data_IF_657509676502
#
_entry.id   IF_657509676502
#
_cell.length_a   1.000
_cell.length_b   1.000
_cell.length_c   1.000
_cell.angle_alpha   90.00
_cell.angle_beta   90.00
_cell.angle_gamma   90.00
#
_symmetry.space_group_name_H-M   'P 1'
#
loop_
_entity.id
_entity.type
_entity.pdbx_description
1 polymer ?
#
# COMPACT_ATOMS: atom_id res chain seq x y z
N UNK A 1 3.69 41.48 -4.62
CA UNK A 1 2.38 40.42 -4.60
C UNK A 1 2.68 39.08 -5.62
N UNK A 2 3.10 38.07 -4.79
CA UNK A 2 1.96 37.08 -4.12
C UNK A 2 0.97 37.05 -4.90
N UNK A 3 0.41 35.54 -5.59
CA UNK A 3 0.48 34.60 -5.11
C UNK A 3 0.58 33.49 -6.19
N UNK A 4 0.40 32.58 -5.57
CA UNK A 4 1.07 30.96 -5.90
C UNK A 4 -0.47 30.46 -7.50
N UNK A 5 0.13 29.25 -8.36
CA UNK A 5 -0.88 28.33 -7.84
C UNK A 5 -0.09 27.17 -8.71
N UNK A 6 0.50 26.35 -8.25
CA UNK A 6 0.87 25.36 -8.37
C UNK A 6 -0.11 24.15 -7.70
N UNK A 7 -0.43 23.58 -8.74
CA UNK A 7 -1.63 21.97 -9.02
C UNK A 7 -1.24 21.45 -9.89
N UNK A 8 -0.31 20.35 -10.81
CA UNK A 8 -0.94 18.93 -11.32
C UNK A 8 -0.03 18.27 -10.63
N UNK A 9 -1.00 16.85 -9.98
CA UNK A 9 -1.82 16.34 -10.67
C UNK A 9 -1.06 15.42 -11.22
N UNK A 10 -1.16 14.43 -10.60
CA UNK A 10 -0.13 12.53 -11.67
C UNK A 10 -1.53 11.87 -11.02
N UNK A 11 -2.69 11.78 -11.84
CA UNK A 11 -3.23 10.69 -11.85
C UNK A 11 -3.39 10.00 -13.24
N UNK A 12 -2.30 8.92 -13.28
CA UNK A 12 -2.55 8.02 -14.63
C UNK A 12 -1.51 7.29 -13.80
N UNK A 13 -1.72 5.65 -13.32
CA UNK A 13 -1.70 4.50 -14.36
C UNK A 13 -3.10 3.19 -14.01
N UNK A 14 -3.48 3.02 -14.76
CA UNK A 14 -4.19 1.63 -14.39
C UNK A 14 -4.30 0.64 -16.01
N UNK A 15 -4.29 -0.61 -15.62
CA UNK A 15 -4.48 -1.56 -16.65
C UNK A 15 -3.74 -1.53 -17.82
N UNK A 16 -2.91 -2.78 -17.64
CA UNK A 16 -2.97 -3.95 -18.05
C UNK A 16 -2.83 -4.61 -17.74
N UNK A 17 -3.53 -6.11 -17.70
CA UNK A 17 -3.81 -7.27 -17.15
C UNK A 17 -3.32 -8.57 -18.00
N UNK A 18 -2.71 -9.59 -17.22
CA UNK A 18 -2.26 -11.09 -17.36
C UNK A 18 -3.26 -12.09 -16.73
N UNK A 19 -4.07 -13.29 -16.84
CA UNK A 19 -4.81 -13.92 -16.68
C UNK A 19 -4.11 -15.33 -15.97
N UNK A 20 -4.68 -15.85 -14.68
CA UNK A 20 -4.34 -17.66 -14.90
C UNK A 20 -4.13 -17.88 -13.47
N UNK A 21 -5.60 -18.95 -12.77
CA UNK A 21 -5.60 -19.50 -12.32
C UNK A 21 -6.18 -18.84 -10.93
N UNK A 22 -7.54 -19.28 -10.96
CA UNK A 22 -8.13 -20.07 -9.56
C UNK A 22 -9.49 -20.02 -9.77
N UNK A 23 -9.77 -21.59 -10.79
CA UNK A 23 -10.85 -22.31 -10.38
C UNK A 23 -11.90 -22.71 -9.72
N UNK A 24 -13.04 -22.83 -8.99
CA UNK A 24 -13.43 -23.73 -8.08
C UNK A 24 -14.13 -23.09 -6.72
N UNK A 25 -14.96 -22.23 -7.02
CA UNK A 25 -15.92 -21.89 -5.71
C UNK A 25 -17.16 -22.25 -6.43
N UNK A 26 -17.66 -23.35 -6.50
CA UNK A 26 -18.92 -23.31 -6.40
C UNK A 26 -20.06 -22.67 -5.69
N UNK A 27 -20.56 -21.34 -5.66
CA UNK A 27 -21.80 -21.07 -5.05
C UNK A 27 -22.62 -21.48 -5.55
N UNK A 28 -23.49 -22.07 -4.94
CA UNK A 28 -24.84 -22.33 -5.30
C UNK A 28 -25.89 -21.22 -4.99
N UNK A 29 -25.92 -20.69 -6.55
CA UNK A 29 -26.81 -19.46 -6.09
C UNK A 29 -28.68 -20.07 -6.27
N UNK A 30 -29.37 -19.50 -5.04
CA UNK A 30 -30.32 -19.66 -4.96
C UNK A 30 -31.12 -18.09 -5.34
N UNK A 31 -31.59 -18.64 -6.71
CA UNK A 31 -32.60 -17.53 -7.20
C UNK A 31 -33.46 -17.14 -6.45
N UNK A 32 -34.29 -15.91 -5.64
CA UNK A 32 -35.24 -15.49 -5.85
C UNK A 32 -35.59 -14.47 -6.79
N UNK A 33 -36.57 -14.88 -7.35
CA UNK A 33 -37.23 -13.80 -8.45
C UNK A 33 -38.05 -13.16 -7.48
N UNK A 34 -37.92 -11.57 -8.30
CA UNK A 34 -38.25 -10.30 -7.87
C UNK A 34 -39.61 -10.30 -8.43
N UNK A 35 -40.83 -10.17 -7.75
CA UNK A 35 -41.48 -9.81 -8.15
C UNK A 35 -41.98 -8.26 -7.12
N UNK A 36 -41.75 -6.90 -7.72
CA UNK A 36 -42.08 -5.92 -7.35
C UNK A 36 -44.04 -5.83 -7.13
N UNK A 37 -43.84 -5.15 -5.65
CA UNK A 37 -45.15 -4.26 -5.86
C UNK A 37 -44.19 -3.39 -4.32
N UNK A 38 -45.37 -2.14 -4.51
CA UNK A 38 -44.82 -1.48 -3.49
C UNK A 38 -45.35 -1.28 -2.34
N UNK A 39 -44.64 -1.43 -1.35
CA UNK A 39 -44.82 -0.48 0.46
C UNK A 39 -44.28 -0.61 1.15
N UNK A 40 -43.33 0.05 2.39
CA UNK A 40 -42.83 0.10 3.49
C UNK A 40 -42.08 -1.14 3.70
N UNK A 41 -40.81 -0.46 3.90
CA UNK A 41 -40.21 -1.45 5.26
C UNK A 41 -39.90 -2.71 5.33
N UNK A 42 -39.64 -3.72 4.62
CA UNK A 42 -39.53 -5.41 4.68
C UNK A 42 -38.02 -5.86 4.84
N UNK A 43 -37.69 -5.83 6.27
CA UNK A 43 -36.72 -6.75 7.01
C UNK A 43 -36.84 -7.93 6.21
N UNK A 44 -36.12 -8.22 5.02
CA UNK A 44 -36.49 -9.67 4.62
C UNK A 44 -35.85 -10.75 5.89
N UNK A 45 -36.42 -11.02 7.01
CA UNK A 45 -36.09 -12.19 7.85
C UNK A 45 -35.53 -13.44 7.22
N UNK A 46 -34.35 -13.57 6.69
CA UNK A 46 -33.73 -15.31 6.55
C UNK A 46 -34.08 -15.73 7.55
N UNK A 47 -34.94 -16.53 7.73
CA UNK A 47 -35.24 -17.53 8.73
C UNK A 47 -34.60 -18.56 8.71
N UNK A 48 -33.72 -19.22 8.34
CA UNK A 48 -32.31 -20.14 8.25
C UNK A 48 -30.94 -19.28 9.23
N UNK A 49 -30.79 -20.15 10.00
CA UNK A 49 -29.40 -19.80 10.57
C UNK A 49 -27.93 -19.65 9.94
N UNK A 50 -27.48 -18.71 10.03
CA UNK A 50 -26.40 -18.61 9.02
C UNK A 50 -24.74 -18.54 9.68
N UNK A 51 -23.84 -19.80 9.28
CA UNK A 51 -22.47 -19.38 9.61
C UNK A 51 -21.37 -18.17 8.99
N UNK A 52 -21.20 -17.49 9.87
CA UNK A 52 -20.05 -16.34 9.47
C UNK A 52 -18.81 -16.81 10.56
N UNK A 53 -17.56 -16.94 9.63
CA UNK A 53 -16.65 -16.59 10.57
C UNK A 53 -16.32 -15.90 12.13
N UNK A 54 -15.36 -16.59 12.82
CA UNK A 54 -14.97 -15.60 13.99
C UNK A 54 -14.42 -14.59 13.96
N UNK A 55 -14.29 -14.09 15.24
CA UNK A 55 -12.80 -13.08 15.70
C UNK A 55 -11.54 -13.98 15.37
N UNK A 56 -11.56 -14.93 15.97
CA UNK A 56 -10.18 -16.14 15.43
C UNK A 56 -9.99 -16.97 14.55
N UNK A 57 -9.24 -17.11 14.07
CA UNK A 57 -8.84 -17.46 12.63
C UNK A 57 -9.28 -18.99 12.71
N UNK A 58 -10.22 -20.04 11.91
CA UNK A 58 -10.89 -20.87 12.29
C UNK A 58 -12.24 -21.53 13.01
N UNK A 59 -12.51 -20.22 14.14
CA UNK A 59 -13.42 -20.20 14.52
C UNK A 59 -14.93 -19.80 13.61
N UNK A 60 -16.28 -20.17 14.45
CA UNK A 60 -17.26 -19.85 13.95
C UNK A 60 -18.49 -19.15 14.70
N UNK A 61 -19.03 -18.49 14.01
CA UNK A 61 -19.99 -17.63 14.82
C UNK A 61 -21.21 -17.78 14.29
N UNK A 62 -22.66 -17.95 14.55
CA UNK A 62 -24.00 -18.66 13.78
C UNK A 62 -24.53 -17.73 14.52
N UNK A 63 -25.23 -17.12 13.17
CA UNK A 63 -26.46 -16.04 13.07
C UNK A 63 -27.65 -16.49 13.25
N UNK A 64 -28.89 -16.02 14.14
CA UNK A 64 -30.03 -15.92 13.71
C UNK A 64 -31.32 -15.24 14.24
N UNK A 65 -31.96 -14.41 13.75
CA UNK A 65 -32.49 -13.21 13.71
C UNK A 65 -32.53 -12.17 14.60
N UNK A 66 -30.76 -11.90 13.91
CA UNK A 66 -29.94 -10.57 14.29
C UNK A 66 -29.02 -10.90 15.65
N UNK A 67 -29.46 -12.52 16.23
CA UNK A 67 -28.46 -12.41 17.25
C UNK A 67 -27.26 -13.41 16.74
N UNK A 68 -26.47 -13.49 17.55
CA UNK A 68 -24.83 -14.26 17.45
C UNK A 68 -24.93 -15.67 18.37
N UNK A 69 -24.62 -16.40 18.41
CA UNK A 69 -24.55 -17.78 18.78
C UNK A 69 -22.76 -18.31 18.63
N UNK A 70 -22.67 -19.12 19.45
CA UNK A 70 -21.59 -19.85 19.90
C UNK A 70 -22.27 -21.43 19.62
N UNK A 71 -21.42 -22.40 19.37
CA UNK A 71 -21.83 -23.91 19.41
C UNK A 71 -21.29 -23.95 20.72
N UNK A 72 -22.32 -24.92 21.47
CA UNK A 72 -21.99 -25.68 23.08
C UNK A 72 -21.37 -26.71 22.65
N UNK A 73 -20.21 -26.78 22.63
CA UNK A 73 -19.33 -27.48 22.60
C UNK A 73 -19.22 -29.02 23.32
N UNK A 74 -19.56 -28.49 24.93
CA UNK A 74 -20.21 -29.60 26.38
C UNK A 74 -21.40 -30.61 26.07
N UNK A 75 -22.18 -29.88 25.11
CA UNK A 75 -23.55 -31.02 24.95
C UNK A 75 -23.18 -31.39 23.91
N UNK A 76 -23.46 -33.53 24.45
CA UNK A 76 -23.07 -34.27 23.09
C UNK A 76 -23.53 -34.67 21.88
N UNK A 77 -22.58 -34.96 21.20
CA UNK A 77 -22.95 -35.87 19.80
C UNK A 77 -23.91 -36.65 19.81
N UNK A 78 -24.88 -36.57 20.35
CA UNK A 78 -25.63 -37.61 19.83
C UNK A 78 -26.36 -37.97 17.98
N UNK A 79 -25.88 -38.79 17.70
CA UNK A 79 -26.08 -38.52 16.30
C UNK A 79 -27.53 -38.91 16.28
N UNK A 80 -27.84 -37.37 14.88
CA UNK A 80 -29.43 -37.24 15.14
C UNK A 80 -30.21 -36.93 16.08
N UNK A 81 -29.11 -36.16 17.12
CA UNK A 81 -29.88 -35.15 18.03
C UNK A 81 -29.79 -33.52 17.94
N UNK A 82 -30.65 -32.91 18.13
CA UNK A 82 -30.72 -31.05 17.91
C UNK A 82 -28.91 -30.98 18.81
N UNK A 83 -28.75 -29.88 17.47
CA UNK A 83 -27.15 -29.10 18.24
C UNK A 83 -27.51 -28.17 18.76
N UNK A 84 -26.73 -28.15 19.53
CA UNK A 84 -27.13 -26.10 20.60
C UNK A 84 -26.01 -25.57 20.82
N UNK A 85 -26.84 -24.33 20.60
CA UNK A 85 -26.25 -23.35 20.35
C UNK A 85 -26.46 -22.44 21.58
N UNK A 86 -25.03 -21.50 22.11
CA UNK A 86 -25.44 -20.59 23.31
C UNK A 86 -25.25 -19.15 22.96
N UNK A 87 -26.10 -18.24 23.21
CA UNK A 87 -25.66 -16.81 22.46
C UNK A 87 -24.81 -16.31 23.15
N UNK A 88 -23.91 -15.53 22.06
CA UNK A 88 -22.19 -14.94 21.99
C UNK A 88 -22.22 -14.09 23.19
N UNK A 89 -23.36 -13.46 23.36
CA UNK A 89 -23.52 -12.35 24.67
C UNK A 89 -23.24 -12.70 26.25
N UNK A 90 -23.52 -14.48 26.45
CA UNK A 90 -23.13 -15.06 27.33
C UNK A 90 -22.07 -15.19 28.66
N UNK A 91 -20.83 -14.79 27.72
CA UNK A 91 -19.76 -14.13 28.40
C UNK A 91 -19.24 -12.69 28.72
N UNK A 92 -20.05 -12.19 28.56
CA UNK A 92 -20.11 -10.67 28.24
C UNK A 92 -21.10 -9.91 29.52
N UNK A 93 -20.78 -8.41 29.65
CA UNK A 93 -21.47 -7.97 31.09
C UNK A 93 -23.11 -8.14 31.08
N UNK A 94 -23.73 -8.64 29.59
CA UNK A 94 -25.50 -9.10 28.97
C UNK A 94 -25.55 -10.53 30.07
N UNK A 95 -24.81 -11.20 30.42
CA UNK A 95 -24.83 -12.75 30.83
C UNK A 95 -25.56 -13.53 30.45
N UNK A 96 -26.09 -13.44 28.42
CA UNK A 96 -27.16 -14.09 28.00
C UNK A 96 -27.61 -15.22 27.73
N UNK A 97 -28.44 -16.07 29.09
CA UNK A 97 -28.73 -17.16 28.92
C UNK A 97 -29.45 -17.79 27.71
N UNK A 98 -29.97 -16.95 26.42
CA UNK A 98 -30.43 -18.05 25.46
C UNK A 98 -30.02 -18.92 24.64
N UNK A 99 -30.81 -19.77 24.61
CA UNK A 99 -29.85 -20.96 23.79
C UNK A 99 -30.72 -21.21 22.45
N UNK A 100 -30.20 -21.71 21.57
CA UNK A 100 -30.72 -21.79 20.19
C UNK A 100 -30.29 -23.36 20.11
N UNK A 101 -31.66 -24.19 19.56
CA UNK A 101 -31.58 -25.60 19.16
C UNK A 101 -31.70 -25.64 18.04
N UNK A 102 -31.14 -26.24 17.24
CA UNK A 102 -31.22 -26.74 15.68
C UNK A 102 -31.13 -28.06 15.63
N UNK A 103 -32.34 -28.99 14.64
CA UNK A 103 -32.80 -30.05 14.09
C UNK A 103 -31.59 -30.46 13.44
N UNK A 104 -30.32 -30.66 13.03
CA UNK A 104 -29.32 -31.81 11.93
C UNK A 104 -29.89 -31.92 10.59
N UNK A 105 -31.65 -32.46 11.05
CA UNK A 105 -31.96 -33.12 9.69
C UNK A 105 -33.00 -32.09 9.32
N UNK A 106 -34.05 -31.71 9.65
CA UNK A 106 -35.16 -30.78 9.36
C UNK A 106 -34.49 -29.35 9.61
N UNK A 107 -33.17 -29.06 9.92
CA UNK A 107 -32.50 -27.75 9.65
C UNK A 107 -33.83 -26.35 10.92
N UNK A 108 -34.89 -27.02 11.32
CA UNK A 108 -35.59 -26.57 12.11
C UNK A 108 -34.95 -25.72 13.48
N UNK A 109 -35.47 -24.46 14.13
CA UNK A 109 -34.22 -23.58 14.50
C UNK A 109 -35.65 -23.55 15.98
N UNK A 110 -35.32 -23.50 17.17
CA UNK A 110 -36.03 -23.55 18.40
C UNK A 110 -35.28 -22.85 19.14
N UNK A 111 -35.88 -21.61 19.81
CA UNK A 111 -34.81 -20.54 20.45
C UNK A 111 -35.87 -21.23 21.77
N UNK A 112 -34.75 -21.15 23.31
CA UNK A 112 -34.83 -21.22 24.40
C UNK A 112 -35.07 -19.74 25.66
N UNK A 113 -35.59 -19.19 25.59
CA UNK A 113 -35.78 -17.76 26.70
C UNK A 113 -35.82 -16.66 25.78
N UNK A 114 -35.57 -15.24 26.47
CA UNK A 114 -36.05 -14.20 25.53
C UNK A 114 -34.35 -12.95 25.71
N UNK A 115 -34.17 -12.62 24.56
CA UNK A 115 -32.77 -11.73 25.05
C UNK A 115 -33.11 -10.16 25.43
N UNK A 116 -32.59 -9.89 26.45
CA UNK A 116 -32.17 -8.93 26.63
C UNK A 116 -31.06 -7.93 26.74
N UNK A 117 -30.82 -7.84 25.46
CA UNK A 117 -29.42 -6.93 25.28
C UNK A 117 -29.77 -6.66 23.88
N UNK A 118 -29.63 -5.95 23.44
CA UNK A 118 -29.50 -5.34 21.71
C UNK A 118 -28.92 -5.99 20.84
N UNK A 119 -29.00 -6.54 19.36
CA UNK A 119 -28.91 -6.88 18.68
C UNK A 119 -26.99 -6.87 17.72
N UNK A 120 -25.98 -7.93 18.50
CA UNK A 120 -25.08 -7.72 17.53
C UNK A 120 -24.46 -6.93 16.29
N UNK A 121 -23.94 -6.08 15.98
CA UNK A 121 -24.29 -5.66 14.39
C UNK A 121 -22.99 -5.99 13.61
N UNK A 122 -22.14 -7.16 14.61
CA UNK A 122 -20.84 -8.30 13.78
C UNK A 122 -20.87 -8.60 12.57
N UNK A 123 -21.71 -9.15 12.68
CA UNK A 123 -22.71 -10.00 10.93
C UNK A 123 -22.37 -8.40 10.14
N UNK A 124 -23.10 -7.45 10.37
CA UNK A 124 -23.12 -6.50 8.92
C UNK A 124 -21.94 -5.90 8.94
N UNK A 125 -21.15 -5.80 10.02
CA UNK A 125 -19.85 -4.88 10.10
C UNK A 125 -18.63 -5.92 9.22
N UNK A 126 -18.54 -7.01 9.69
CA UNK A 126 -17.61 -7.93 9.74
C UNK A 126 -17.48 -8.03 7.93
N UNK A 127 -18.35 -8.37 7.28
CA UNK A 127 -17.94 -8.50 5.61
C UNK A 127 -17.14 -6.92 5.30
N UNK A 128 -17.99 -5.85 5.58
CA UNK A 128 -17.24 -4.83 4.95
C UNK A 128 -15.91 -4.72 6.00
N UNK A 129 -15.79 -4.69 6.79
CA UNK A 129 -14.56 -4.45 6.96
C UNK A 129 -13.04 -5.63 6.77
N UNK A 130 -13.71 -6.58 6.02
CA UNK A 130 -12.59 -7.44 5.74
C UNK A 130 -12.91 -7.31 4.41
N UNK A 131 -13.82 -6.32 3.38
CA UNK A 131 -13.28 -5.85 2.08
C UNK A 131 -12.46 -4.48 2.09
N UNK A 132 -12.98 -4.05 3.09
CA UNK A 132 -11.79 -2.53 3.61
C UNK A 132 -10.18 -3.36 3.00
N UNK A 133 -10.03 -4.03 4.19
CA UNK A 133 -8.76 -4.79 4.33
C UNK A 133 -8.31 -5.75 3.26
N UNK A 134 -9.36 -6.27 2.31
CA UNK A 134 -8.48 -6.88 1.10
C UNK A 134 -8.14 -5.92 -0.05
N UNK A 135 -9.32 -4.89 -0.56
CA UNK A 135 -9.30 -4.02 -0.99
C UNK A 135 -7.80 -2.81 -0.55
N UNK A 136 -7.28 -2.67 0.34
CA UNK A 136 -6.31 -2.04 0.59
C UNK A 136 -4.91 -2.60 0.63
N UNK A 137 -4.80 -4.28 -0.37
CA UNK A 137 -4.03 -4.65 -0.42
C UNK A 137 -4.33 -4.86 -1.94
N UNK A 138 -5.07 -4.75 -2.64
CA UNK A 138 -5.04 -4.86 -4.14
C UNK A 138 -4.86 -3.50 -5.01
N UNK A 139 -5.04 -2.20 -4.10
CA UNK A 139 -4.80 -1.33 -5.00
C UNK A 139 -4.47 -0.52 -3.66
N UNK A 140 -3.67 0.74 -4.74
CA UNK A 140 -2.90 2.23 -3.88
C UNK A 140 -4.16 3.46 -3.64
N UNK A 141 -5.48 3.28 -4.28
CA UNK A 141 -6.53 4.16 -3.97
C UNK A 141 -6.31 5.03 -2.41
N UNK A 142 -7.08 5.97 -2.55
CA UNK A 142 -7.28 6.84 -1.60
C UNK A 142 -8.29 6.02 -0.54
N UNK A 143 -7.76 6.20 1.20
CA UNK A 143 -8.35 4.93 1.56
C UNK A 143 -10.06 5.67 2.15
N UNK A 144 -10.02 6.83 1.27
CA UNK A 144 -11.82 7.41 1.00
C UNK A 144 -12.61 6.64 0.13
N UNK A 145 -11.55 6.65 -0.99
CA UNK A 145 -12.41 5.66 -1.60
C UNK A 145 -12.28 4.45 -2.06
N UNK A 146 -11.64 3.54 -1.30
CA UNK A 146 -11.59 2.27 -0.23
C UNK A 146 -12.78 2.12 -0.02
N UNK A 147 -12.85 3.21 1.45
CA UNK A 147 -14.48 3.03 1.61
C UNK A 147 -16.01 3.46 1.61
N UNK A 148 -15.41 4.69 0.69
CA UNK A 148 -16.70 5.07 -0.38
C UNK A 148 -16.88 3.44 -0.96
N UNK A 149 -16.43 3.13 -2.13
CA UNK A 149 -16.77 1.74 -2.16
C UNK A 149 -17.38 0.60 -1.74
N UNK A 150 -16.82 0.09 -0.51
CA UNK A 150 -17.14 -0.22 -0.07
C UNK A 150 -18.93 -0.03 0.92
N UNK A 151 -18.43 0.77 1.29
CA UNK A 151 -20.21 1.15 1.97
C UNK A 151 -21.38 1.05 0.53
N UNK A 152 -20.90 2.21 -0.81
CA UNK A 152 -21.69 1.13 -1.83
C UNK A 152 -22.14 -0.03 -1.49
N UNK A 153 -21.49 -1.22 -1.69
CA UNK A 153 -21.54 -2.43 -1.92
C UNK A 153 -22.22 -2.93 -0.54
N UNK A 154 -22.26 -2.34 0.78
CA UNK A 154 -22.42 -2.77 2.13
C UNK A 154 -23.49 -1.56 3.08
N UNK A 155 -24.59 -1.33 1.95
CA UNK A 155 -25.00 0.17 3.16
C UNK A 155 -25.20 0.32 4.52
N UNK A 156 -25.89 -1.07 4.69
CA UNK A 156 -26.48 -1.00 6.18
C UNK A 156 -24.74 -1.20 7.09
N UNK A 157 -23.86 -1.40 6.57
CA UNK A 157 -22.66 -1.44 7.37
C UNK A 157 -22.10 0.05 7.69
N UNK A 158 -22.39 1.03 6.55
CA UNK A 158 -22.40 2.59 6.65
C UNK A 158 -23.17 3.13 7.98
N UNK A 159 -24.12 2.63 8.40
CA UNK A 159 -24.52 3.16 9.68
C UNK A 159 -23.92 2.88 11.06
N UNK A 160 -23.23 1.82 11.01
CA UNK A 160 -22.53 0.84 12.11
C UNK A 160 -20.80 1.52 12.06
N UNK A 161 -20.36 1.42 11.06
CA UNK A 161 -19.06 2.13 10.65
C UNK A 161 -18.47 3.28 10.24
N UNK A 162 -18.35 4.32 11.16
CA UNK A 162 -17.90 5.42 10.78
C UNK A 162 -16.85 5.92 9.85
N UNK A 163 -16.50 6.89 9.07
CA UNK A 163 -15.73 6.72 7.69
C UNK A 163 -14.33 6.87 8.23
N UNK A 164 -14.03 7.59 8.89
CA UNK A 164 -12.62 7.05 10.04
C UNK A 164 -12.17 6.01 10.49
N UNK A 165 -12.89 4.96 10.97
CA UNK A 165 -12.81 3.62 11.12
C UNK A 165 -12.28 3.00 10.39
N UNK A 166 -13.92 3.51 9.41
CA UNK A 166 -13.38 2.54 7.95
C UNK A 166 -11.60 2.75 7.30
N UNK A 167 -11.63 3.80 7.18
CA UNK A 167 -9.60 4.63 6.87
C UNK A 167 -8.86 3.66 8.06
N UNK A 168 -9.01 3.53 9.54
CA UNK A 168 -8.17 3.58 10.14
C UNK A 168 -8.07 1.45 9.63
N UNK A 169 -8.96 0.83 9.30
CA UNK A 169 -8.67 -0.30 8.97
C UNK A 169 -7.95 -0.47 7.94
N UNK A 170 -8.12 0.57 6.54
CA UNK A 170 -7.30 0.43 5.44
C UNK A 170 -5.16 0.58 5.55
N UNK A 171 -5.36 1.89 6.44
CA UNK A 171 -4.14 1.88 6.85
C UNK A 171 -3.54 1.09 7.78
N UNK A 172 -4.24 0.21 8.59
CA UNK A 172 -3.89 -0.64 9.39
C UNK A 172 -3.46 -1.48 8.45
N UNK A 173 -4.34 -2.25 7.78
CA UNK A 173 -3.89 -3.15 7.08
C UNK A 173 -2.57 -2.99 5.92
N UNK A 174 -2.44 -1.86 5.51
CA UNK A 174 -1.54 -1.24 4.47
C UNK A 174 0.07 -1.42 5.62
N UNK A 175 -0.16 -1.33 6.65
CA UNK A 175 0.78 -0.72 7.65
C UNK A 175 1.26 -2.00 8.36
N UNK A 176 0.11 -3.76 7.95
CA UNK A 176 0.80 -4.98 8.47
C UNK A 176 1.61 -5.48 7.36
N UNK A 177 1.01 -5.09 6.30
CA UNK A 177 1.68 -5.66 4.70
C UNK A 177 3.17 -5.14 4.31
N UNK A 178 3.62 -3.79 5.55
CA UNK A 178 5.07 -3.08 4.96
C UNK A 178 6.51 -3.75 5.56
N UNK A 179 7.03 -4.07 4.88
CA UNK A 179 8.23 -4.74 5.34
C UNK A 179 8.91 -3.94 6.42
N UNK A 180 9.51 -4.24 7.39
CA UNK A 180 10.23 -3.93 8.67
C UNK A 180 10.82 -2.32 8.16
N UNK A 181 11.00 -0.89 8.88
CA UNK A 181 11.47 -0.66 7.92
C UNK A 181 13.65 -1.16 8.37
N UNK A 182 14.19 -0.34 7.54
CA UNK A 182 15.46 -0.91 7.14
C UNK A 182 16.50 0.10 9.09
N UNK A 183 17.70 -0.81 9.50
CA UNK A 183 18.01 0.06 10.41
C UNK A 183 19.49 0.58 9.79
N UNK A 184 19.95 -0.08 9.25
CA UNK A 184 21.11 0.93 8.56
C UNK A 184 20.79 1.05 6.53
N UNK A 185 21.91 1.59 6.07
CA UNK A 185 21.23 2.13 4.61
C UNK A 185 22.06 0.85 3.85
N UNK A 186 22.89 -0.51 4.17
CA UNK A 186 23.25 -1.80 3.71
C UNK A 186 22.24 -2.70 3.83
N UNK A 187 20.96 -2.64 5.06
CA UNK A 187 19.87 -3.32 5.00
C UNK A 187 18.88 -2.89 4.20
N UNK A 188 19.15 -1.80 3.43
CA UNK A 188 17.79 -1.01 2.22
C UNK A 188 18.09 -1.72 1.45
N UNK A 189 19.37 -3.02 0.75
CA UNK A 189 19.71 -3.65 -0.65
C UNK A 189 18.72 -4.80 -0.67
N UNK A 190 18.58 -5.42 0.38
CA UNK A 190 17.53 -6.69 0.30
C UNK A 190 16.10 -6.03 0.17
N UNK A 191 15.91 -5.10 0.60
CA UNK A 191 14.72 -4.81 1.05
C UNK A 191 14.20 -4.17 -0.65
N UNK A 192 14.84 -3.40 -1.36
CA UNK A 192 14.64 -2.59 -2.73
C UNK A 192 14.81 -3.74 -3.88
N UNK A 193 15.83 -5.08 -3.71
CA UNK A 193 15.25 -6.44 -4.78
C UNK A 193 14.51 -6.75 -4.30
N UNK A 194 13.87 -7.49 -3.28
CA UNK A 194 12.78 -7.72 -3.22
C UNK A 194 11.29 -7.08 -3.36
N UNK A 195 11.20 -5.52 -3.57
CA UNK A 195 9.91 -4.68 -4.15
C UNK A 195 9.38 -4.71 -5.68
N UNK A 196 8.82 -5.30 -5.86
CA UNK A 196 8.45 -5.40 -7.58
C UNK A 196 7.84 -3.77 -8.31
N UNK A 197 7.39 -2.99 -6.87
CA UNK A 197 7.10 -1.64 -7.68
C UNK A 197 7.93 -0.78 -8.23
N UNK A 198 9.82 -1.28 -7.61
CA UNK A 198 10.72 -0.07 -8.71
C UNK A 198 11.32 -1.30 -9.43
N UNK A 199 11.16 -2.28 -9.33
CA UNK A 199 11.69 -3.34 -10.60
C UNK A 199 12.27 -2.33 -11.95
N UNK A 200 11.45 -2.10 -12.50
CA UNK A 200 11.49 -1.18 -14.02
C UNK A 200 12.25 0.36 -13.59
N UNK A 201 12.52 0.40 -12.82
CA UNK A 201 13.55 1.70 -12.38
C UNK A 201 14.87 1.27 -11.40
N UNK A 202 14.98 0.53 -10.48
CA UNK A 202 15.89 0.52 -9.88
C UNK A 202 17.44 -0.12 -10.56
N UNK A 203 18.42 0.68 -10.37
CA UNK A 203 19.53 -0.09 -11.37
C UNK A 203 20.58 -0.64 -10.44
N UNK A 204 20.40 -0.58 -9.48
CA UNK A 204 21.67 -1.16 -8.43
C UNK A 204 22.04 -0.27 -6.92
N UNK A 205 22.85 -0.68 -6.57
CA UNK A 205 23.78 0.33 -5.92
C UNK A 205 25.23 0.39 -5.44
N UNK A 206 26.04 1.15 -5.72
CA UNK A 206 27.30 1.51 -5.44
C UNK A 206 27.90 2.16 -3.97
N UNK A 207 29.10 1.05 -3.86
CA UNK A 207 29.89 1.82 -2.66
C UNK A 207 31.22 2.61 -2.65
N UNK A 208 31.13 3.42 -2.30
CA UNK A 208 32.32 4.13 -1.75
C UNK A 208 33.82 3.90 -1.42
N UNK A 209 34.77 3.81 -1.56
CA UNK A 209 35.59 3.28 -0.58
C UNK A 209 36.32 4.12 0.89
N UNK A 210 35.12 5.26 1.12
CA UNK A 210 35.04 5.51 2.61
C UNK A 210 33.37 4.78 3.17
N UNK A 211 32.78 3.63 2.60
CA UNK A 211 31.89 2.21 3.26
C UNK A 211 30.40 3.22 2.39
N UNK A 212 30.55 4.65 2.01
CA UNK A 212 29.51 5.35 1.67
C UNK A 212 28.82 4.38 0.65
N UNK A 213 27.53 4.73 0.70
CA UNK A 213 26.12 3.53 -0.39
C UNK A 213 25.32 4.92 -1.64
N UNK A 214 25.01 4.56 -2.10
CA UNK A 214 24.20 5.24 -3.30
C UNK A 214 23.21 4.21 -3.86
N UNK A 215 22.15 4.63 -3.41
CA UNK A 215 20.94 4.01 -4.67
C UNK A 215 20.48 4.45 -5.69
N UNK A 216 20.65 3.36 -6.71
CA UNK A 216 20.31 4.27 -8.24
C UNK A 216 18.89 3.93 -8.82
N UNK A 217 18.18 4.82 -8.94
CA UNK A 217 17.00 4.85 -9.54
C UNK A 217 16.84 5.45 -10.36
N UNK A 218 16.48 5.07 -11.67
CA UNK A 218 16.04 5.56 -13.42
C UNK A 218 15.75 4.38 -14.30
N UNK A 219 14.75 4.70 -15.00
CA UNK A 219 14.56 3.76 -16.35
C UNK A 219 15.34 3.89 -17.32
N UNK A 220 15.72 2.19 -18.11
CA UNK A 220 16.73 2.72 -18.79
C UNK A 220 16.70 3.02 -20.32
N UNK A 221 15.48 3.96 -20.59
CA UNK A 221 14.80 4.59 -21.56
C UNK A 221 15.09 6.58 -20.97
N UNK A 222 15.22 6.62 -19.49
CA UNK A 222 15.78 8.20 -19.38
C UNK A 222 17.23 7.66 -19.10
N UNK A 223 18.32 7.07 -18.93
CA UNK A 223 19.70 6.38 -19.27
C UNK A 223 20.46 6.46 -20.13
N UNK A 224 19.37 6.40 -21.26
CA UNK A 224 19.44 6.40 -23.21
C UNK A 224 19.86 8.03 -23.17
N UNK A 225 18.35 8.35 -22.57
CA UNK A 225 18.63 10.43 -22.96
C UNK A 225 19.82 11.15 -22.29
N UNK A 226 19.89 10.38 -20.77
CA UNK A 226 20.83 11.10 -20.07
C UNK A 226 22.74 10.92 -20.96
N UNK A 227 22.27 9.58 -21.57
CA UNK A 227 23.60 8.96 -22.27
C UNK A 227 24.02 9.99 -23.32
N UNK A 228 23.13 10.52 -24.12
CA UNK A 228 22.89 11.31 -25.22
C UNK A 228 23.03 12.96 -25.36
N UNK A 229 23.09 13.33 -24.01
CA UNK A 229 22.72 14.84 -23.57
C UNK A 229 24.05 15.38 -23.62
N UNK A 230 24.10 16.45 -23.84
CA UNK A 230 25.17 17.34 -23.95
C UNK A 230 25.30 17.99 -22.91
N UNK A 231 24.20 18.62 -22.04
CA UNK A 231 24.65 19.35 -21.04
C UNK A 231 23.57 18.52 -19.74
N UNK A 232 24.14 18.39 -18.89
CA UNK A 232 23.35 17.64 -17.46
C UNK A 232 23.66 18.95 -16.61
N UNK A 233 22.34 18.55 -15.53
CA UNK A 233 21.93 19.17 -14.37
C UNK A 233 22.57 18.24 -13.14
N UNK A 234 22.81 18.99 -12.15
CA UNK A 234 22.94 17.69 -11.00
C UNK A 234 22.29 18.69 -10.13
N UNK A 235 21.49 18.20 -9.11
CA UNK A 235 20.86 18.82 -7.94
C UNK A 235 20.78 17.95 -6.90
N UNK A 236 20.99 18.37 -5.36
CA UNK A 236 20.63 17.84 -4.65
C UNK A 236 20.32 18.17 -3.73
N UNK A 237 19.08 17.68 -2.90
CA UNK A 237 17.69 17.83 -2.12
C UNK A 237 18.18 17.06 -0.97
N UNK A 238 18.16 17.70 0.50
CA UNK A 238 18.09 16.95 1.71
C UNK A 238 16.78 16.79 2.01
N UNK A 239 15.79 17.66 2.09
CA UNK A 239 14.36 17.43 2.18
C UNK A 239 13.55 16.51 1.88
N UNK A 240 13.60 15.70 1.06
CA UNK A 240 13.18 14.22 0.40
C UNK A 240 14.04 13.06 0.31
N UNK A 241 14.68 12.90 1.50
CA UNK A 241 15.35 11.54 2.12
C UNK A 241 14.86 10.97 3.67
N UNK A 242 14.90 9.89 3.37
CA UNK A 242 14.54 8.73 4.14
C UNK A 242 15.15 8.96 5.79
N UNK A 243 14.37 9.45 7.01
CA UNK A 243 14.71 9.62 8.35
C UNK A 243 15.34 8.57 8.91
N UNK A 244 15.08 7.28 8.36
CA UNK A 244 15.38 5.95 8.99
C UNK A 244 15.66 4.66 7.60
N UNK A 245 16.68 4.47 7.35
CA UNK A 245 17.67 4.98 7.82
C UNK A 245 18.00 5.81 7.49
N UNK A 246 18.78 6.93 8.16
CA UNK A 246 18.93 8.60 7.84
C UNK A 246 19.83 8.71 6.41
N UNK A 247 19.00 9.35 5.41
CA UNK A 247 19.92 10.22 4.17
C UNK A 247 20.34 10.98 4.18
N UNK A 248 21.62 10.76 3.52
CA UNK A 248 22.59 12.22 3.51
C UNK A 248 21.38 13.03 2.44
N UNK A 249 21.61 12.63 1.58
CA UNK A 249 20.94 13.55 0.13
C UNK A 249 20.27 12.74 -0.72
N UNK A 250 19.42 13.56 -1.70
CA UNK A 250 18.82 12.85 -2.95
C UNK A 250 19.27 13.52 -4.49
N UNK A 251 20.67 12.82 -5.03
CA UNK A 251 21.32 13.77 -5.98
C UNK A 251 20.51 13.33 -6.96
N UNK A 252 20.00 14.36 -7.85
CA UNK A 252 19.38 14.21 -9.11
C UNK A 252 19.75 14.82 -10.48
N UNK A 253 19.87 13.90 -11.59
CA UNK A 253 20.60 14.39 -12.68
C UNK A 253 19.52 14.62 -13.71
N UNK A 254 19.42 15.84 -13.97
CA UNK A 254 18.38 16.43 -15.07
C UNK A 254 19.27 16.89 -16.29
N UNK A 255 18.19 16.17 -17.70
CA UNK A 255 18.58 16.51 -18.62
C UNK A 255 17.61 17.68 -19.13
N UNK A 256 17.88 18.45 -20.36
CA UNK A 256 16.97 19.61 -20.50
C UNK A 256 16.82 19.19 -22.04
N UNK A 257 15.31 19.88 -22.33
CA UNK A 257 14.64 19.21 -23.51
C UNK A 257 13.90 20.37 -23.32
N UNK A 258 13.97 21.09 -24.93
CA UNK A 258 12.89 21.95 -24.98
C UNK A 258 12.81 23.29 -24.04
N UNK A 259 13.89 23.55 -23.34
CA UNK A 259 14.19 24.41 -22.26
C UNK A 259 13.15 23.71 -21.15
N UNK A 260 12.96 22.55 -20.71
CA UNK A 260 12.50 22.05 -19.81
C UNK A 260 13.41 20.92 -19.11
N UNK A 261 13.69 21.26 -18.42
CA UNK A 261 14.28 20.37 -17.12
C UNK A 261 13.46 18.83 -17.09
N UNK A 262 14.09 17.28 -17.27
CA UNK A 262 13.43 16.23 -17.30
C UNK A 262 14.64 15.47 -16.19
N UNK A 263 13.85 14.63 -15.25
CA UNK A 263 14.30 14.04 -14.00
C UNK A 263 14.89 12.63 -15.28
N UNK A 264 16.13 12.58 -14.87
CA UNK A 264 16.79 11.35 -15.39
C UNK A 264 17.05 10.02 -14.58
N UNK A 265 17.67 10.65 -13.29
CA UNK A 265 18.42 9.61 -12.62
C UNK A 265 18.22 10.22 -10.64
N UNK A 266 17.71 9.06 -10.00
CA UNK A 266 17.44 9.96 -8.84
C UNK A 266 19.05 8.79 -8.21
N UNK A 267 19.82 9.38 -7.29
CA UNK A 267 20.63 8.38 -6.27
C UNK A 267 20.37 9.01 -5.06
N UNK A 268 20.04 7.84 -4.32
CA UNK A 268 20.09 8.17 -2.59
C UNK A 268 21.08 7.61 -2.09
N UNK A 269 21.72 8.82 -1.51
CA UNK A 269 23.21 8.93 -0.69
C UNK A 269 23.32 8.61 0.66
N UNK A 270 23.92 7.74 1.16
CA UNK A 270 24.30 7.79 2.67
C UNK A 270 25.09 8.90 3.01
N UNK A 271 25.79 9.53 1.82
CA UNK A 271 27.28 10.17 2.57
C UNK A 271 26.88 11.43 1.09
N UNK A 272 27.89 12.72 1.70
CA UNK A 272 28.22 13.53 0.64
C UNK A 272 29.77 13.64 0.69
N UNK A 273 30.41 12.41 -0.08
CA UNK A 273 31.63 12.27 -0.09
C UNK A 273 32.26 12.47 -1.36
N UNK A 274 33.51 12.67 -1.84
CA UNK A 274 33.89 12.30 -3.10
C UNK A 274 34.04 10.67 -3.70
N UNK A 275 34.66 9.87 -2.55
CA UNK A 275 34.47 8.66 -2.22
C UNK A 275 33.38 7.87 -2.71
N UNK A 276 31.78 8.36 -2.62
CA UNK A 276 30.53 8.26 -3.28
C UNK A 276 30.46 8.83 -4.62
N UNK A 277 30.62 10.00 -4.66
CA UNK A 277 30.65 10.22 -5.76
C UNK A 277 31.19 9.71 -7.36
N UNK A 278 32.61 9.91 -6.80
CA UNK A 278 33.47 8.81 -7.94
C UNK A 278 33.17 7.73 -8.33
N UNK A 279 32.55 6.86 -7.16
CA UNK A 279 31.40 5.72 -7.33
C UNK A 279 30.97 5.69 -7.98
N UNK A 280 29.90 6.73 -8.10
CA UNK A 280 28.50 7.22 -8.83
C UNK A 280 29.33 7.65 -9.98
N UNK A 281 29.92 7.86 -10.56
CA UNK A 281 30.19 8.23 -11.46
C UNK A 281 31.01 7.24 -12.45
N UNK A 282 31.91 6.14 -11.82
CA UNK A 282 32.29 5.44 -12.29
C UNK A 282 31.19 4.28 -12.52
N UNK A 283 30.03 4.12 -12.00
CA UNK A 283 28.74 3.22 -12.42
C UNK A 283 28.47 3.83 -13.33
N UNK A 284 28.08 5.28 -13.56
CA UNK A 284 27.92 6.02 -14.85
C UNK A 284 28.69 5.48 -16.50
N UNK A 285 30.03 5.97 -16.14
CA UNK A 285 30.85 5.59 -16.89
C UNK A 285 31.16 4.17 -17.63
N UNK A 286 30.81 2.72 -17.24
CA UNK A 286 30.13 1.32 -17.36
C UNK A 286 29.26 1.65 -17.66
N UNK A 287 27.99 1.88 -16.99
CA UNK A 287 26.60 1.61 -17.50
C UNK A 287 25.96 1.91 -18.52
N UNK A 288 26.60 3.51 -18.87
CA UNK A 288 26.19 4.03 -19.74
C UNK A 288 27.54 4.95 -20.71
N UNK A 289 28.19 4.14 -21.36
CA UNK A 289 29.98 5.10 -22.07
C UNK A 289 29.94 5.98 -22.95
N UNK A 290 28.69 6.10 -23.50
CA UNK A 290 28.52 7.43 -24.72
C UNK A 290 28.55 8.31 -23.40
N UNK A 291 27.98 8.73 -22.54
CA UNK A 291 28.56 10.17 -21.94
C UNK A 291 29.99 10.55 -22.30
N UNK A 292 30.99 9.21 -22.23
CA UNK A 292 32.61 10.02 -23.29
C UNK A 292 32.48 11.17 -24.28
N UNK A 293 31.30 10.69 -24.68
CA UNK A 293 31.16 11.80 -26.20
C UNK A 293 30.20 12.22 -26.40
N UNK A 294 29.16 11.96 -25.41
CA UNK A 294 28.30 13.72 -25.26
C UNK A 294 28.09 14.45 -24.49
N UNK A 295 28.57 13.90 -23.35
CA UNK A 295 28.46 15.01 -22.57
C UNK A 295 29.95 16.16 -22.30
N UNK A 296 29.33 17.16 -22.20
CA UNK A 296 30.30 18.37 -22.72
C UNK A 296 30.22 19.45 -21.51
N UNK A 297 29.12 19.35 -20.74
CA UNK A 297 29.16 20.30 -19.58
C UNK A 297 28.01 19.79 -18.28
N UNK A 298 28.71 19.95 -17.46
CA UNK A 298 27.68 19.91 -16.17
C UNK A 298 27.79 20.97 -15.62
N UNK A 299 26.21 21.10 -14.74
CA UNK A 299 25.55 22.20 -14.30
C UNK A 299 25.52 21.64 -12.71
N UNK A 300 26.26 22.04 -11.66
CA UNK A 300 26.20 21.78 -10.43
C UNK A 300 26.27 22.81 -9.37
N UNK A 301 25.68 22.78 -8.07
CA UNK A 301 25.76 23.38 -7.00
C UNK A 301 27.44 23.56 -6.71
N UNK A 302 28.07 24.47 -5.67
CA UNK A 302 29.52 24.63 -5.40
C UNK A 302 29.97 23.38 -4.26
N UNK A 303 29.28 22.52 -4.14
CA UNK A 303 29.73 21.15 -3.90
C UNK A 303 31.23 20.96 -3.71
N UNK A 304 31.76 21.04 -2.83
CA UNK A 304 33.05 20.64 -3.00
C UNK A 304 33.41 19.24 -3.57
N UNK A 305 33.08 18.68 -2.64
CA UNK A 305 33.13 16.66 -2.82
C UNK A 305 32.61 16.41 -4.35
N UNK A 306 31.50 16.87 -4.48
CA UNK A 306 30.86 16.53 -5.79
C UNK A 306 31.77 17.17 -7.13
N UNK A 307 32.20 18.30 -7.12
CA UNK A 307 33.12 19.03 -8.10
C UNK A 307 34.29 18.49 -8.24
N UNK A 308 34.76 17.85 -6.92
CA UNK A 308 36.17 17.30 -6.78
C UNK A 308 35.80 15.65 -7.99
N UNK A 309 34.63 14.94 -7.67
CA UNK A 309 34.65 13.85 -8.33
C UNK A 309 34.16 13.98 -9.81
N UNK A 310 34.13 15.05 -9.62
CA UNK A 310 33.53 15.24 -11.46
C UNK A 310 34.83 15.51 -12.16
N UNK A 311 35.92 16.87 -11.62
CA UNK A 311 37.02 17.07 -12.13
C UNK A 311 37.65 15.28 -12.16
N UNK A 312 37.78 14.52 -11.58
CA UNK A 312 38.45 13.64 -10.78
C UNK A 312 38.04 12.16 -12.41
N UNK A 313 36.66 11.84 -12.32
CA UNK A 313 35.91 11.02 -13.06
C UNK A 313 36.07 11.42 -14.68
N UNK A 314 35.64 12.63 -14.47
CA UNK A 314 35.60 13.32 -16.13
C UNK A 314 36.18 14.97 -16.59
N UNK A 315 37.32 14.72 -16.80
CA UNK A 315 38.35 15.85 -16.54
C UNK A 315 37.66 16.83 -17.75
N UNK A 316 37.47 15.76 -19.41
CA UNK A 316 36.81 16.44 -19.96
C UNK A 316 35.23 17.31 -20.14
N UNK A 317 34.81 17.27 -19.26
CA UNK A 317 33.54 17.95 -19.06
C UNK A 317 33.90 19.37 -18.59
N UNK A 318 33.17 20.43 -19.29
CA UNK A 318 33.29 21.95 -18.71
C UNK A 318 32.03 21.94 -17.00
N UNK A 319 32.81 22.46 -16.08
CA UNK A 319 31.93 21.96 -15.32
C UNK A 319 31.51 23.81 -15.26
N UNK A 320 30.48 23.82 -14.35
CA UNK A 320 29.62 25.42 -14.62
C UNK A 320 28.92 25.27 -13.16
N UNK A 321 28.53 26.65 -12.76
CA UNK A 321 28.16 27.26 -11.12
C UNK A 321 27.01 27.05 -11.53
N UNK A 322 25.58 26.57 -10.81
CA UNK A 322 24.70 26.94 -11.13
C UNK A 322 23.94 28.21 -10.43
N UNK A 323 23.58 29.19 -12.01
CA UNK A 323 23.56 30.64 -11.19
C UNK A 323 22.01 30.50 -11.01
N UNK A 324 21.42 29.73 -10.38
CA UNK A 324 20.32 29.58 -9.31
C UNK A 324 20.82 29.64 -7.69
N UNK A 325 22.04 28.64 -7.72
CA UNK A 325 22.26 29.07 -6.13
C UNK A 325 23.05 30.04 -6.36
N UNK A 326 23.91 30.63 -7.10
CA UNK A 326 24.77 31.96 -7.20
C UNK A 326 24.02 33.55 -6.76
N UNK A 327 22.90 33.25 -7.42
CA UNK A 327 21.90 34.58 -7.32
C UNK A 327 21.02 34.20 -5.59
N UNK A 328 21.08 33.27 -5.06
CA UNK A 328 20.91 33.68 -3.58
C UNK A 328 22.11 33.50 -2.46
N UNK A 329 22.95 33.72 -2.95
CA UNK A 329 24.10 34.15 -1.83
C UNK A 329 24.75 35.38 -2.46
N UNK A 330 23.92 36.40 -2.88
CA UNK A 330 24.29 37.64 -3.42
C UNK A 330 22.91 38.44 -2.89
#
# INVERSE_FOLDING_TARGET
MLVSVFSIGISAWAVVKNPTIWEHWHVTRVTCEVSALHTGASILACSGMQAIEGQRRGSTVFTFNGFEYHKDRRYPRFPGGDKRYVCASRSTHYRCLVSLWRNPVTLQNRLRGTHEHHRPTSHIRRPAIRMLQQRALENDNLPNNIANQVFQRFPDAASFIRPPTARQHVHRQRRLSRPALPDDFGDLRELLEDFPPIDSTYQGHVEGADLSIGYIFGSDAMLERLSRSSEVHLDATFKSVPQHPRGSQLLIFHIRRMEVGILALFILCSHKSSDLYEAIFDWLLNRIPDIRQYWKAIVTDFEDALLFAIHSKMPWVERRGCWFHFARVS
#
